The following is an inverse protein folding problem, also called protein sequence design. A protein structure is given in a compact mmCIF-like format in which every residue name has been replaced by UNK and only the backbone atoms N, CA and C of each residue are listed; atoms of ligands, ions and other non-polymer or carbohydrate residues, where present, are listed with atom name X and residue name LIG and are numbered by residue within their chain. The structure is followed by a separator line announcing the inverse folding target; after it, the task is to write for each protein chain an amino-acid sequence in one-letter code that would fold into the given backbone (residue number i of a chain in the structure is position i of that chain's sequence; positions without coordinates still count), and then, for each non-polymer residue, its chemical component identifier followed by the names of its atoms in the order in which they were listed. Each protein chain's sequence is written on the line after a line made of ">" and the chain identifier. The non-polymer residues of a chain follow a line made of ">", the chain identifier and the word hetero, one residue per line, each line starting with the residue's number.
data_IF_632810615906
#
_entry.id   IF_632810615906
#
_cell.length_a   1.000
_cell.length_b   1.000
_cell.length_c   1.000
_cell.angle_alpha   90.00
_cell.angle_beta   90.00
_cell.angle_gamma   90.00
#
_symmetry.space_group_name_H-M   'P 1'
#
loop_
_entity.id
_entity.type
_entity.pdbx_description
1 polymer ?
#
# COMPACT_ATOMS: atom_id res chain seq x y z
N UNK A 1 65.88 10.25 -7.80
CA UNK A 1 66.86 9.58 -8.92
C UNK A 1 65.53 8.65 -10.52
N UNK A 2 66.20 8.58 -11.62
CA UNK A 2 64.85 8.66 -12.18
C UNK A 2 64.46 7.17 -12.98
N UNK A 3 63.78 7.23 -14.14
CA UNK A 3 63.30 7.18 -15.31
C UNK A 3 63.63 5.92 -15.40
N UNK A 4 62.71 4.71 -16.59
CA UNK A 4 62.25 5.27 -17.82
C UNK A 4 61.10 4.28 -18.11
N UNK A 5 59.62 4.82 -19.18
CA UNK A 5 59.16 4.62 -19.45
C UNK A 5 59.44 3.63 -20.77
N UNK A 6 58.62 2.81 -21.60
CA UNK A 6 58.41 2.86 -22.81
C UNK A 6 58.12 1.19 -23.36
N UNK A 7 56.75 1.59 -23.55
CA UNK A 7 55.34 0.95 -24.69
C UNK A 7 56.04 -0.02 -26.06
N UNK A 8 54.93 -0.97 -26.23
CA UNK A 8 54.91 -1.57 -27.59
C UNK A 8 53.53 -2.40 -27.93
N UNK A 9 53.47 -1.84 -28.71
CA UNK A 9 52.09 -2.96 -29.02
C UNK A 9 52.19 -4.22 -30.23
N UNK A 10 51.05 -4.96 -30.21
CA UNK A 10 50.56 -5.44 -31.49
C UNK A 10 51.39 -6.70 -31.68
N UNK A 11 51.06 -7.77 -32.18
CA UNK A 11 50.70 -8.79 -33.25
C UNK A 11 49.26 -9.49 -32.53
N UNK A 12 48.77 -10.04 -33.75
CA UNK A 12 47.43 -10.99 -34.06
C UNK A 12 47.43 -11.99 -34.66
N UNK A 13 47.03 -13.68 -34.22
CA UNK A 13 46.45 -14.27 -35.21
C UNK A 13 45.32 -14.81 -34.75
N UNK A 14 44.82 -14.73 -35.88
CA UNK A 14 42.91 -14.99 -35.93
C UNK A 14 43.46 -17.05 -36.00
N UNK A 15 42.30 -17.56 -35.66
CA UNK A 15 42.28 -18.63 -36.39
C UNK A 15 40.30 -19.03 -36.11
N UNK A 16 40.15 -19.70 -36.74
CA UNK A 16 38.54 -19.64 -38.22
C UNK A 16 38.48 -20.61 -37.48
N UNK A 17 36.88 -21.27 -37.43
CA UNK A 17 36.84 -22.49 -37.30
C UNK A 17 35.16 -22.36 -38.14
N UNK A 18 35.10 -22.44 -38.97
CA UNK A 18 33.77 -22.72 -39.71
C UNK A 18 33.18 -24.17 -39.69
N UNK A 19 31.94 -23.82 -38.79
CA UNK A 19 30.76 -25.39 -38.46
C UNK A 19 29.92 -24.56 -39.42
N UNK A 20 29.76 -25.50 -41.13
CA UNK A 20 28.60 -25.14 -41.99
C UNK A 20 27.31 -26.29 -41.26
N UNK A 21 26.65 -25.53 -41.66
CA UNK A 21 24.83 -25.90 -41.18
C UNK A 21 24.47 -26.20 -42.96
N UNK A 22 24.00 -27.49 -43.43
CA UNK A 22 23.28 -26.99 -44.38
C UNK A 22 21.89 -27.10 -44.33
N UNK A 23 21.39 -26.22 -45.35
CA UNK A 23 20.10 -25.47 -45.56
C UNK A 23 18.92 -27.07 -46.31
N UNK A 24 17.87 -27.17 -45.62
CA UNK A 24 16.46 -27.26 -46.61
C UNK A 24 15.69 -28.32 -47.36
N UNK A 25 15.30 -29.34 -46.58
CA UNK A 25 13.60 -30.04 -46.71
C UNK A 25 12.42 -29.11 -46.11
N UNK A 26 11.23 -28.88 -47.23
CA UNK A 26 10.34 -28.45 -47.02
C UNK A 26 9.26 -30.05 -46.46
N UNK A 27 8.30 -29.56 -45.46
CA UNK A 27 7.40 -30.59 -45.51
C UNK A 27 6.40 -30.21 -44.96
N UNK A 28 4.80 -30.77 -45.24
CA UNK A 28 3.63 -29.86 -45.56
C UNK A 28 3.13 -30.71 -44.00
N UNK A 29 2.34 -29.85 -42.98
CA UNK A 29 0.80 -29.96 -42.33
C UNK A 29 0.60 -31.11 -41.96
N UNK A 30 0.72 -31.76 -40.72
CA UNK A 30 -0.12 -32.22 -40.06
C UNK A 30 -0.91 -31.80 -38.92
N UNK A 31 -2.32 -31.66 -38.75
CA UNK A 31 -3.18 -31.35 -38.20
C UNK A 31 -2.95 -31.68 -36.56
N UNK A 32 -2.10 -31.42 -35.02
CA UNK A 32 -2.31 -32.42 -33.90
C UNK A 32 -3.27 -31.26 -33.39
N UNK A 33 -4.27 -32.29 -33.18
CA UNK A 33 -5.54 -31.17 -31.99
C UNK A 33 -4.91 -30.93 -30.59
N UNK A 34 -5.21 -29.35 -30.24
CA UNK A 34 -5.02 -29.13 -29.33
C UNK A 34 -5.82 -29.53 -27.82
N UNK A 35 -5.27 -30.05 -26.82
CA UNK A 35 -6.07 -30.12 -26.01
C UNK A 35 -5.85 -29.38 -25.10
N UNK A 36 -7.00 -28.78 -24.85
CA UNK A 36 -7.39 -27.88 -24.02
C UNK A 36 -7.62 -28.10 -22.62
N UNK A 37 -6.34 -28.29 -21.64
CA UNK A 37 -6.74 -28.40 -20.02
C UNK A 37 -6.20 -27.32 -19.99
N UNK A 38 -6.35 -26.55 -18.53
CA UNK A 38 -8.00 -26.27 -18.05
C UNK A 38 -7.73 -24.90 -17.20
N UNK A 39 -9.13 -24.33 -17.00
CA UNK A 39 -9.13 -23.88 -15.49
C UNK A 39 -8.09 -23.09 -15.20
N UNK A 40 -7.78 -21.20 -15.80
CA UNK A 40 -7.84 -20.21 -14.60
C UNK A 40 -8.52 -19.87 -13.51
N UNK A 41 -7.82 -19.66 -12.39
CA UNK A 41 -8.47 -19.62 -11.21
C UNK A 41 -10.17 -19.12 -11.24
N UNK A 42 -11.01 -19.84 -11.55
CA UNK A 42 -12.50 -19.01 -11.25
C UNK A 42 -12.74 -18.19 -10.21
N UNK A 43 -12.71 -17.10 -9.80
CA UNK A 43 -13.20 -16.30 -8.79
C UNK A 43 -14.97 -16.33 -9.19
N UNK A 44 -15.13 -17.25 -8.02
CA UNK A 44 -16.79 -17.24 -8.07
C UNK A 44 -16.91 -16.44 -6.81
N UNK A 45 -17.81 -15.17 -7.59
CA UNK A 45 -17.75 -14.00 -6.50
C UNK A 45 -19.91 -14.51 -6.54
N UNK A 46 -19.98 -14.56 -4.88
CA UNK A 46 -21.54 -15.43 -4.85
C UNK A 46 -21.98 -13.71 -4.65
N UNK A 47 -23.36 -13.74 -5.87
CA UNK A 47 -24.45 -13.13 -6.40
C UNK A 47 -24.97 -12.77 -5.09
N UNK A 48 -25.59 -11.59 -5.19
CA UNK A 48 -26.24 -10.85 -4.11
C UNK A 48 -27.55 -11.71 -4.44
N UNK A 49 -28.32 -12.82 -3.78
CA UNK A 49 -29.62 -13.51 -3.72
C UNK A 49 -29.78 -14.35 -2.49
N UNK A 50 -29.71 -14.02 -1.00
CA UNK A 50 -30.56 -14.51 -0.63
C UNK A 50 -29.63 -14.33 0.42
N UNK A 51 -30.60 -14.12 1.79
CA UNK A 51 -30.53 -13.98 3.54
C UNK A 51 -29.71 -15.00 3.74
N UNK A 52 -28.16 -14.77 3.79
CA UNK A 52 -27.66 -16.04 4.01
C UNK A 52 -27.14 -16.11 5.86
N UNK A 53 -28.08 -16.03 6.96
CA UNK A 53 -27.63 -16.26 7.76
C UNK A 53 -26.44 -17.61 7.93
N UNK A 54 -25.98 -18.33 6.97
CA UNK A 54 -25.17 -18.97 7.18
C UNK A 54 -24.18 -19.28 6.43
N UNK A 55 -23.60 -17.97 5.36
CA UNK A 55 -22.20 -18.02 5.09
C UNK A 55 -21.21 -17.81 5.80
N UNK A 56 -20.24 -18.28 5.67
CA UNK A 56 -18.83 -18.39 6.57
C UNK A 56 -18.72 -16.87 6.83
N UNK A 57 -18.20 -16.19 7.92
CA UNK A 57 -17.97 -14.71 7.94
C UNK A 57 -16.65 -14.56 7.68
N UNK A 58 -16.10 -13.84 6.60
CA UNK A 58 -14.27 -13.81 6.35
C UNK A 58 -13.56 -13.59 7.64
N UNK A 59 -12.92 -14.38 7.49
CA UNK A 59 -12.13 -14.02 9.16
C UNK A 59 -11.18 -12.76 8.98
N UNK A 60 -11.45 -11.75 10.11
CA UNK A 60 -10.86 -11.06 10.45
C UNK A 60 -9.17 -10.66 10.61
N UNK A 61 -9.20 -12.07 11.18
CA UNK A 61 -7.47 -12.46 11.62
C UNK A 61 -7.01 -13.27 10.31
N UNK A 62 -7.95 -13.62 9.37
CA UNK A 62 -6.52 -14.48 8.24
C UNK A 62 -5.91 -13.64 8.29
N UNK A 63 -4.08 -14.09 7.77
CA UNK A 63 -2.97 -12.76 6.91
C UNK A 63 -3.34 -12.24 5.86
N UNK A 64 -3.08 -10.96 5.40
CA UNK A 64 -3.50 -11.30 3.93
C UNK A 64 -2.09 -10.53 3.72
N UNK A 65 -1.82 -11.19 2.80
CA UNK A 65 0.12 -10.75 2.34
C UNK A 65 -0.43 -10.03 0.76
N UNK A 66 -0.13 -9.06 0.78
CA UNK A 66 -0.12 -7.31 0.18
C UNK A 66 1.19 -7.71 -0.56
N UNK A 67 0.51 -7.83 -1.80
CA UNK A 67 2.27 -7.81 -3.02
C UNK A 67 2.96 -6.61 -3.30
N UNK A 68 4.55 -6.44 -2.74
CA UNK A 68 4.97 -5.30 -3.05
C UNK A 68 4.83 -4.19 -3.90
N UNK A 69 4.87 -3.20 -3.99
CA UNK A 69 5.27 -2.59 -5.06
C UNK A 69 6.62 -2.12 -5.08
N UNK A 70 7.52 -2.36 -6.37
CA UNK A 70 9.31 -2.57 -5.77
C UNK A 70 9.53 -1.28 -6.61
N UNK A 71 11.07 -0.55 -6.70
CA UNK A 71 11.45 0.84 -7.34
C UNK A 71 10.76 1.83 -7.60
N UNK A 72 9.87 2.16 -6.80
CA UNK A 72 8.91 3.57 -6.71
C UNK A 72 9.59 4.30 -6.18
N UNK A 73 9.48 5.36 -7.10
CA UNK A 73 9.72 6.50 -7.14
C UNK A 73 9.02 7.08 -5.62
N UNK A 74 9.80 7.89 -5.15
CA UNK A 74 9.30 8.71 -3.43
C UNK A 74 9.58 9.63 -3.47
N UNK A 75 8.31 10.77 -3.21
CA UNK A 75 8.80 11.60 -3.17
C UNK A 75 8.74 12.56 -1.77
N UNK A 76 9.03 13.73 -1.41
CA UNK A 76 8.40 13.99 0.19
C UNK A 76 7.63 15.22 0.36
N UNK A 77 6.61 15.42 0.69
CA UNK A 77 5.50 16.35 0.59
C UNK A 77 5.26 16.38 2.22
N UNK A 78 4.47 17.50 2.96
CA UNK A 78 4.14 17.99 4.20
C UNK A 78 2.55 18.60 4.46
N UNK A 79 2.32 18.17 5.58
CA UNK A 79 1.26 19.17 6.25
C UNK A 79 1.27 20.67 5.89
N UNK A 80 0.56 21.58 5.62
CA UNK A 80 0.73 23.10 5.72
C UNK A 80 1.76 23.30 4.51
N UNK A 81 2.42 22.44 3.49
CA UNK A 81 2.88 23.17 2.37
C UNK A 81 2.06 24.16 1.81
N UNK A 82 2.80 25.30 1.30
CA UNK A 82 2.21 26.71 0.40
C UNK A 82 2.40 26.01 -1.09
N UNK A 83 1.21 26.57 -2.21
CA UNK A 83 1.34 26.22 -3.09
C UNK A 83 2.37 26.50 -3.88
N UNK A 84 2.98 26.21 -4.95
CA UNK A 84 4.28 26.79 -5.67
C UNK A 84 3.53 26.37 -7.38
N UNK A 85 4.66 27.53 -7.99
CA UNK A 85 3.69 27.44 -9.20
C UNK A 85 4.03 25.95 -9.99
N UNK A 86 4.96 24.84 -9.53
CA UNK A 86 5.05 23.47 -10.16
C UNK A 86 4.70 22.82 -9.11
N UNK A 87 3.94 23.38 -7.87
CA UNK A 87 3.16 22.11 -7.16
C UNK A 87 1.82 23.09 -6.60
N UNK A 88 0.61 23.59 -7.46
CA UNK A 88 -0.47 24.48 -7.22
C UNK A 88 -1.35 24.15 -6.14
N UNK A 89 -1.13 22.47 -5.94
CA UNK A 89 -2.42 22.28 -4.42
C UNK A 89 -1.56 22.30 -3.25
N UNK A 90 -2.18 23.14 -2.54
CA UNK A 90 -1.38 23.35 -1.07
C UNK A 90 -2.02 21.74 -0.05
N UNK A 91 -1.11 21.85 0.88
CA UNK A 91 -1.53 20.85 1.66
C UNK A 91 -2.08 21.12 3.25
N UNK A 92 -2.46 22.18 3.10
CA UNK A 92 -3.30 22.60 4.44
C UNK A 92 -4.49 21.45 4.32
N UNK A 93 -5.63 20.91 3.87
CA UNK A 93 -6.31 20.01 3.83
C UNK A 93 -5.47 18.80 3.24
N UNK A 94 -5.68 17.38 3.30
CA UNK A 94 -5.85 16.38 2.71
C UNK A 94 -6.96 16.14 2.20
N UNK A 95 -7.25 14.60 1.41
CA UNK A 95 -8.25 13.99 0.71
C UNK A 95 -9.51 13.63 1.71
N UNK A 96 -9.38 13.54 2.84
CA UNK A 96 -10.24 13.03 3.87
C UNK A 96 -10.13 13.76 5.22
N UNK A 97 -9.55 15.56 5.33
CA UNK A 97 -9.18 16.38 6.35
C UNK A 97 -9.72 17.71 5.88
N UNK A 98 -10.17 18.53 5.63
CA UNK A 98 -10.20 20.09 5.33
C UNK A 98 -9.32 21.09 6.21
N UNK A 99 -9.35 19.93 7.48
CA UNK A 99 -8.82 21.04 7.93
C UNK A 99 -7.57 20.26 8.47
N UNK A 100 -6.63 19.45 8.08
CA UNK A 100 -5.26 18.40 7.95
C UNK A 100 -4.01 19.44 8.79
N UNK A 101 -3.93 20.82 8.60
CA UNK A 101 -3.42 20.93 9.44
C UNK A 101 -3.33 21.91 10.53
N UNK A 102 -4.31 22.23 10.73
CA UNK A 102 -5.41 22.37 12.18
C UNK A 102 -5.04 21.26 12.88
N UNK A 103 -5.78 20.50 12.76
CA UNK A 103 -5.62 18.67 13.29
C UNK A 103 -4.60 18.36 13.57
N UNK A 104 -3.76 18.48 12.84
CA UNK A 104 -1.76 17.99 13.25
C UNK A 104 -1.50 18.94 14.21
N UNK A 105 -2.09 19.97 14.21
CA UNK A 105 -1.38 21.45 15.17
C UNK A 105 -0.61 22.09 14.88
N UNK A 106 -0.44 22.33 13.55
CA UNK A 106 0.94 22.81 12.41
C UNK A 106 1.16 22.89 11.25
N UNK A 107 2.13 23.47 11.18
CA UNK A 107 2.81 23.54 9.77
C UNK A 107 4.03 22.52 10.19
N UNK A 108 4.29 21.02 9.77
CA UNK A 108 4.99 20.02 9.56
C UNK A 108 6.26 20.56 8.57
N UNK A 109 7.05 21.26 9.32
CA UNK A 109 8.41 21.74 8.52
C UNK A 109 9.16 21.02 8.35
N UNK A 110 9.74 20.53 6.87
CA UNK A 110 10.37 19.31 6.48
C UNK A 110 11.86 20.07 6.49
N UNK A 111 12.67 20.95 7.28
CA UNK A 111 13.85 21.14 7.29
C UNK A 111 14.29 20.65 8.68
N UNK A 112 15.35 19.66 8.33
CA UNK A 112 16.28 18.64 8.94
C UNK A 112 16.47 19.48 10.72
N UNK A 113 16.80 20.26 10.49
CA UNK A 113 16.89 21.70 11.96
C UNK A 113 15.88 21.86 12.60
N UNK A 114 14.60 21.80 12.19
CA UNK A 114 13.32 22.34 12.52
C UNK A 114 13.07 20.85 13.41
N UNK A 115 13.27 19.57 13.18
CA UNK A 115 13.05 18.47 14.14
C UNK A 115 13.42 18.40 15.16
N UNK A 116 12.71 17.57 16.07
CA UNK A 116 12.98 17.16 17.52
C UNK A 116 12.67 15.90 16.98
N UNK A 117 13.74 14.77 17.16
CA UNK A 117 13.63 13.28 16.35
C UNK A 117 12.54 13.73 15.00
N UNK A 118 11.18 12.68 15.06
CA UNK A 118 10.86 12.78 13.89
C UNK A 118 9.91 13.37 13.91
N UNK A 119 9.42 14.47 14.86
CA UNK A 119 8.08 15.55 14.77
C UNK A 119 8.57 17.09 14.23
N UNK A 120 8.49 17.76 14.36
CA UNK A 120 8.60 19.46 14.40
C UNK A 120 8.59 19.77 15.72
N UNK A 121 9.62 20.43 15.47
CA UNK A 121 10.41 20.88 16.64
C UNK A 121 9.65 21.95 17.61
N UNK A 122 8.65 22.54 16.56
CA UNK A 122 7.86 23.74 17.61
C UNK A 122 6.95 23.34 17.91
N UNK A 123 5.94 22.26 17.72
CA UNK A 123 4.91 21.46 18.23
C UNK A 123 5.00 20.19 18.67
N UNK A 124 4.48 19.84 19.45
CA UNK A 124 4.19 17.90 19.75
C UNK A 124 3.13 17.82 18.96
N UNK A 125 2.52 16.54 17.88
CA UNK A 125 1.44 16.88 16.84
C UNK A 125 0.62 16.02 17.11
N UNK A 126 -0.73 16.51 16.46
CA UNK A 126 -2.05 15.76 17.10
C UNK A 126 -2.41 14.57 16.17
N UNK A 127 -1.99 14.61 14.78
CA UNK A 127 -1.97 13.36 14.31
C UNK A 127 -0.36 12.81 14.00
N UNK A 128 -0.49 11.78 13.60
CA UNK A 128 0.96 10.69 13.51
C UNK A 128 1.50 11.76 12.58
N UNK A 129 3.21 11.82 12.40
CA UNK A 129 3.88 12.51 12.30
C UNK A 129 4.45 11.49 10.71
N UNK A 130 4.54 10.04 11.08
CA UNK A 130 4.50 9.06 10.28
C UNK A 130 3.32 8.77 9.32
N UNK A 131 3.12 9.63 7.79
CA UNK A 131 2.35 9.88 7.17
C UNK A 131 2.15 10.16 5.30
N UNK A 132 1.61 8.98 4.87
CA UNK A 132 1.78 9.07 3.42
C UNK A 132 1.07 9.42 2.47
N UNK A 133 1.06 9.38 1.36
CA UNK A 133 -0.27 9.49 0.29
C UNK A 133 0.38 8.23 -0.65
N UNK A 134 -1.09 7.99 -1.51
CA UNK A 134 -1.23 6.80 -2.76
C UNK A 134 -2.02 7.41 -3.27
N UNK A 135 -2.26 7.53 -4.52
CA UNK A 135 -2.68 8.40 -5.87
C UNK A 135 -3.75 7.90 -6.36
N UNK A 136 -5.30 7.43 -5.23
CA UNK A 136 -6.10 6.74 -5.22
C UNK A 136 -7.18 7.58 -4.09
N UNK A 137 -8.63 8.01 -4.44
CA UNK A 137 -9.38 8.11 -3.56
C UNK A 137 -10.99 7.75 -3.79
N UNK A 138 -11.05 6.56 -2.90
CA UNK A 138 -12.28 5.82 -3.26
C UNK A 138 -13.79 6.23 -2.89
N UNK A 139 -13.49 8.05 -2.29
CA UNK A 139 -14.59 8.59 -2.39
C UNK A 139 -15.03 9.42 -3.50
N UNK A 140 -16.54 9.41 -4.41
CA UNK A 140 -16.28 10.53 -5.16
C UNK A 140 -16.83 11.63 -4.43
N UNK A 141 -17.78 12.00 -3.40
CA UNK A 141 -17.70 12.98 -2.30
C UNK A 141 -18.57 12.41 -1.12
N UNK A 142 -19.17 13.03 -0.29
CA UNK A 142 -19.38 12.66 0.93
C UNK A 142 -20.32 11.63 1.15
N UNK A 143 -21.25 11.25 0.06
CA UNK A 143 -22.05 10.55 0.12
C UNK A 143 -22.22 8.82 -0.53
N UNK A 144 -21.10 9.33 -1.67
CA UNK A 144 -21.37 8.08 -2.55
C UNK A 144 -19.37 7.64 -2.81
N UNK A 145 -19.14 6.56 -3.13
CA UNK A 145 -18.01 5.81 -3.13
C UNK A 145 -17.54 5.98 -4.73
N UNK A 146 -16.58 5.47 -5.28
CA UNK A 146 -16.09 5.09 -6.34
C UNK A 146 -16.65 3.18 -6.99
N UNK A 147 -17.39 3.34 -8.52
CA UNK A 147 -17.71 2.26 -8.28
C UNK A 147 -16.95 0.53 -8.32
N UNK A 148 -15.65 0.81 -8.75
CA UNK A 148 -14.49 -0.20 -8.44
C UNK A 148 -13.85 -0.24 -7.54
N UNK A 149 -14.61 0.63 -6.12
CA UNK A 149 -13.63 0.68 -4.82
C UNK A 149 -14.04 -0.74 -3.87
N UNK A 150 -15.45 -1.51 -3.87
CA UNK A 150 -15.71 -2.48 -3.48
C UNK A 150 -15.22 -3.71 -4.29
N UNK A 151 -14.69 -3.74 -5.51
CA UNK A 151 -13.99 -5.09 -6.08
C UNK A 151 -12.21 -4.54 -5.61
N UNK A 152 -12.11 -3.43 -5.71
CA UNK A 152 -10.16 -3.45 -5.71
C UNK A 152 -9.69 -3.37 -4.58
N UNK A 153 -10.42 -2.83 -3.66
CA UNK A 153 -9.93 -2.56 -1.66
C UNK A 153 -9.65 -3.95 -1.39
N UNK A 154 -8.96 -4.23 -0.84
CA UNK A 154 -8.91 -6.01 -0.26
C UNK A 154 -9.47 -6.04 1.19
N UNK A 155 -9.35 -4.89 1.90
CA UNK A 155 -10.29 -4.93 2.88
C UNK A 155 -11.72 -4.38 3.14
N UNK A 156 -12.63 -3.79 1.51
CA UNK A 156 -13.86 -3.53 2.14
C UNK A 156 -14.76 -3.90 2.72
N UNK A 157 -14.52 -5.33 3.03
CA UNK A 157 -15.72 -5.68 3.78
C UNK A 157 -15.60 -5.75 5.16
N UNK A 158 -14.13 -5.82 5.62
CA UNK A 158 -13.94 -5.30 6.78
C UNK A 158 -13.69 -4.04 7.67
N UNK A 159 -14.06 -2.85 6.67
CA UNK A 159 -14.12 -1.65 7.19
C UNK A 159 -15.24 -1.24 8.62
N UNK A 160 -14.36 -0.63 9.64
CA UNK A 160 -15.15 -0.41 10.91
C UNK A 160 -15.98 1.16 10.74
N UNK A 161 -15.91 1.92 9.41
CA UNK A 161 -17.31 2.03 9.18
C UNK A 161 -17.39 2.33 7.45
N UNK A 162 -18.86 1.47 7.57
CA UNK A 162 -19.63 0.88 6.35
C UNK A 162 -20.32 2.05 5.56
N UNK A 163 -20.41 3.65 6.12
CA UNK A 163 -21.22 4.47 5.64
C UNK A 163 -20.83 4.96 4.18
N UNK A 164 -22.20 4.97 3.42
CA UNK A 164 -21.38 5.59 2.17
C UNK A 164 -20.98 6.77 2.18
N UNK A 165 -20.19 7.11 1.06
CA UNK A 165 -18.86 8.13 1.18
C UNK A 165 -17.91 8.35 2.46
N UNK A 166 -17.55 7.39 3.45
CA UNK A 166 -16.76 7.20 4.20
C UNK A 166 -15.75 6.36 3.74
N UNK A 167 -14.49 7.13 3.47
CA UNK A 167 -13.40 6.19 2.96
C UNK A 167 -13.01 5.10 4.09
N UNK A 168 -12.32 4.02 2.61
CA UNK A 168 -11.63 2.91 2.78
C UNK A 168 -10.24 3.15 2.94
N UNK A 169 -9.31 3.93 2.72
CA UNK A 169 -8.04 4.02 2.23
C UNK A 169 -7.47 4.62 3.76
N UNK A 170 -8.07 6.28 4.22
CA UNK A 170 -7.74 6.60 5.27
C UNK A 170 -7.37 5.98 6.68
N UNK A 171 -5.85 5.96 6.96
CA UNK A 171 -5.57 5.53 8.28
C UNK A 171 -4.57 3.90 8.03
N UNK A 172 -5.13 3.39 6.87
CA UNK A 172 -4.24 2.05 6.36
C UNK A 172 -2.92 1.84 6.35
N UNK A 173 -2.20 1.16 6.66
CA UNK A 173 -0.82 1.38 7.08
C UNK A 173 -0.02 1.03 5.99
N UNK A 174 1.62 0.83 5.45
CA UNK A 174 2.10 0.70 4.66
C UNK A 174 3.46 0.35 5.72
N UNK A 175 3.98 -0.61 4.81
CA UNK A 175 5.47 -0.93 4.95
C UNK A 175 6.54 -0.46 4.14
N UNK A 176 7.11 0.29 4.71
CA UNK A 176 8.28 1.05 3.05
C UNK A 176 9.67 0.83 3.16
N UNK A 177 10.05 0.46 2.55
CA UNK A 177 12.10 -0.44 2.43
C UNK A 177 12.37 0.70 1.74
N UNK A 178 13.51 1.18 2.24
CA UNK A 178 14.81 1.59 1.46
C UNK A 178 15.86 1.29 2.58
N UNK A 179 17.41 1.18 1.16
CA UNK A 179 18.09 0.63 1.82
C UNK A 179 18.73 -0.01 3.11
N UNK A 180 17.85 -1.31 3.36
CA UNK A 180 17.94 -2.32 4.46
C UNK A 180 17.07 -1.56 5.55
N UNK A 181 16.39 -0.35 5.52
CA UNK A 181 15.31 0.14 6.97
C UNK A 181 14.13 -0.44 6.55
N UNK A 182 13.51 -0.12 7.66
CA UNK A 182 11.90 -0.64 7.16
C UNK A 182 10.99 0.61 8.45
N UNK A 183 10.50 1.23 7.57
CA UNK A 183 9.44 2.08 7.99
C UNK A 183 8.12 1.80 7.92
N UNK A 184 7.09 1.79 8.86
CA UNK A 184 5.55 1.43 8.74
C UNK A 184 5.42 3.78 9.11
N UNK A 185 3.76 3.58 7.98
CA UNK A 185 3.51 4.96 8.26
C UNK A 185 1.59 4.87 7.68
N UNK A 186 0.95 5.88 8.36
CA UNK A 186 -0.45 5.92 7.69
C UNK A 186 -0.41 6.55 6.72
N UNK A 187 -1.38 5.83 5.56
CA UNK A 187 -2.42 6.20 4.42
C UNK A 187 -3.27 8.11 5.07
N UNK A 188 -3.42 9.09 4.06
CA UNK A 188 -3.62 10.34 4.78
C UNK A 188 -3.96 10.81 3.97
N UNK A 189 -3.55 10.68 3.21
CA UNK A 189 -4.14 11.78 2.00
C UNK A 189 -3.79 11.00 0.66
N UNK A 190 -4.63 11.50 -0.67
CA UNK A 190 -4.29 11.27 -2.39
C UNK A 190 -3.03 11.95 -2.86
N UNK A 191 -2.28 11.32 -3.77
CA UNK A 191 -1.18 11.55 -4.48
C UNK A 191 -0.09 10.74 -4.79
N UNK A 192 0.91 10.63 -5.45
CA UNK A 192 0.96 12.36 -6.43
C UNK A 192 0.62 12.31 -7.67
N UNK A 193 -0.14 13.26 -8.01
CA UNK A 193 -0.90 13.87 -9.14
C UNK A 193 -2.31 13.41 -9.86
N UNK A 194 -2.11 12.10 -9.02
CA UNK A 194 -3.85 11.86 -9.41
C UNK A 194 -4.14 11.06 -8.37
N UNK A 195 -5.81 10.76 -8.63
CA UNK A 195 -6.51 10.42 -7.32
C UNK A 195 -7.53 9.06 -7.62
N UNK A 196 -7.04 8.37 -8.94
CA UNK A 196 -7.71 7.71 -9.44
C UNK A 196 -6.89 6.09 -9.86
N UNK A 197 -5.93 6.01 -9.30
CA UNK A 197 -4.67 5.34 -9.84
C UNK A 197 -4.94 4.22 -9.04
N UNK A 198 -6.07 3.34 -9.23
CA UNK A 198 -6.08 1.97 -8.33
C UNK A 198 -5.39 0.86 -8.94
N UNK A 199 -5.27 0.83 -10.73
CA UNK A 199 -4.54 -0.43 -11.17
C UNK A 199 -3.26 -0.95 -10.60
N UNK A 200 -2.44 1.00 -9.84
CA UNK A 200 -1.10 0.62 -9.78
C UNK A 200 -1.49 0.49 -8.05
N UNK A 201 -2.40 1.17 -7.19
CA UNK A 201 -2.37 1.10 -6.00
C UNK A 201 -2.76 -0.41 -5.75
N UNK A 202 -3.65 -1.05 -5.93
CA UNK A 202 -4.26 -2.15 -5.89
C UNK A 202 -3.97 -3.14 -6.96
N UNK A 203 -3.69 -2.99 -8.15
CA UNK A 203 -3.86 -3.90 -9.24
C UNK A 203 -1.93 -4.35 -9.34
N UNK A 204 -1.69 -4.44 -10.80
CA UNK A 204 -0.09 -4.70 -10.94
C UNK A 204 0.37 -3.91 -11.70
N UNK A 205 -0.24 -2.37 -12.10
CA UNK A 205 0.47 -1.49 -13.10
C UNK A 205 1.52 -0.89 -12.24
N UNK A 206 2.32 0.03 -12.92
CA UNK A 206 3.08 0.99 -12.42
C UNK A 206 2.35 2.37 -12.15
N UNK A 207 2.50 3.52 -11.48
CA UNK A 207 2.16 4.49 -11.40
C UNK A 207 1.90 5.40 -12.77
N UNK A 208 0.92 5.94 -12.93
CA UNK A 208 0.00 6.85 -14.25
C UNK A 208 0.59 7.67 -14.28
N UNK A 209 1.14 8.08 -13.16
CA UNK A 209 2.26 9.53 -13.05
C UNK A 209 3.33 9.30 -14.04
N UNK A 210 4.02 10.71 -14.88
CA UNK A 210 5.33 10.91 -15.30
C UNK A 210 5.78 11.85 -14.90
N UNK A 211 5.01 12.70 -14.30
CA UNK A 211 5.68 13.75 -13.48
C UNK A 211 6.98 13.10 -12.51
N UNK A 212 7.66 13.53 -12.04
CA UNK A 212 8.66 13.95 -10.87
C UNK A 212 9.27 12.58 -10.93
N UNK A 213 9.83 11.76 -11.83
CA UNK A 213 10.65 10.82 -12.33
C UNK A 213 9.20 9.38 -12.20
N UNK A 214 7.90 9.60 -12.32
CA UNK A 214 6.99 9.09 -12.11
C UNK A 214 6.64 8.42 -10.66
N UNK A 215 7.04 9.76 -9.75
CA UNK A 215 6.42 9.61 -8.17
C UNK A 215 5.15 9.03 -8.15
N UNK A 216 5.31 7.35 -7.30
CA UNK A 216 4.09 6.74 -7.50
C UNK A 216 3.76 6.75 -5.84
N UNK A 217 4.12 7.44 -5.13
CA UNK A 217 4.00 7.60 -3.33
C UNK A 217 4.86 9.34 -2.93
N UNK A 218 4.01 9.54 -1.94
CA UNK A 218 4.66 11.34 -1.08
C UNK A 218 4.60 10.42 0.35
N UNK A 219 5.78 10.78 1.15
CA UNK A 219 6.53 10.34 2.06
C UNK A 219 6.37 11.95 2.92
N UNK A 220 5.93 11.35 4.22
CA UNK A 220 6.42 13.03 5.16
C UNK A 220 7.56 12.80 5.45
N UNK A 221 8.16 13.97 6.04
CA UNK A 221 9.43 14.99 6.50
C UNK A 221 9.86 13.27 7.65
N UNK A 222 8.87 13.01 8.17
CA UNK A 222 9.22 11.81 9.53
C UNK A 222 9.68 10.39 8.90
N UNK A 223 9.31 9.90 8.14
CA UNK A 223 9.36 9.22 6.99
C UNK A 223 10.85 9.21 6.28
N UNK A 224 10.78 10.54 5.78
CA UNK A 224 12.11 10.65 5.10
C UNK A 224 13.48 10.63 5.98
N UNK A 225 13.00 10.89 7.12
CA UNK A 225 14.32 11.63 7.87
C UNK A 225 14.88 9.78 8.91
N UNK A 226 13.58 9.46 9.26
CA UNK A 226 13.47 7.65 9.71
C UNK A 226 14.41 6.72 8.13
N UNK A 227 14.32 7.21 7.42
CA UNK A 227 14.87 6.50 6.36
C UNK A 227 15.55 7.29 5.54
N UNK A 228 16.31 7.53 6.12
CA UNK A 228 17.42 8.34 5.81
C UNK A 228 17.98 8.69 4.45
N UNK A 229 16.40 8.77 3.60
CA UNK A 229 16.18 8.89 2.22
C UNK A 229 16.29 10.24 1.40
N UNK A 230 16.56 10.87 0.17
CA UNK A 230 16.32 12.08 -0.46
C UNK A 230 15.19 12.05 -1.01
N UNK A 231 14.73 12.83 -1.39
CA UNK A 231 13.36 13.03 -2.56
C UNK A 231 14.08 12.19 -3.48
N UNK A 232 12.90 11.45 -4.36
CA UNK A 232 12.74 10.73 -5.61
C UNK A 232 14.07 9.71 -5.28
N UNK A 233 14.46 9.33 -3.98
CA UNK A 233 14.85 7.83 -3.73
C UNK A 233 13.77 6.57 -4.29
N UNK A 234 14.12 5.33 -4.83
CA UNK A 234 13.46 4.20 -5.09
C UNK A 234 13.32 3.72 -3.69
N UNK A 235 11.92 3.20 -3.87
CA UNK A 235 11.51 2.67 -2.18
C UNK A 235 10.77 1.23 -2.67
N UNK A 236 11.04 0.40 -2.20
CA UNK A 236 9.64 -0.46 -1.76
C UNK A 236 8.79 -0.95 -0.89
N UNK A 237 7.61 -0.79 -1.49
CA UNK A 237 6.12 -0.64 -0.47
C UNK A 237 5.46 -1.55 -0.66
N UNK A 238 4.60 -2.01 0.27
CA UNK A 238 3.32 -2.47 0.18
C UNK A 238 2.10 -2.48 1.41
N UNK A 239 0.74 -2.33 1.54
CA UNK A 239 0.10 -2.61 2.93
C UNK A 239 0.61 -3.58 3.33
N UNK A 240 0.32 -3.15 4.91
CA UNK A 240 0.20 -3.95 6.20
C UNK A 240 -1.14 -3.73 6.71
N UNK A 241 -1.73 -5.07 7.31
CA UNK A 241 -2.77 -4.45 8.84
C UNK A 241 -2.00 -4.09 9.99
N UNK A 242 -2.76 -3.88 10.63
CA UNK A 242 -2.19 -2.89 11.47
C UNK A 242 -1.06 -3.82 12.81
N UNK A 243 -2.15 -4.95 13.01
CA UNK A 243 -2.20 -5.95 14.01
C UNK A 243 -0.48 -6.86 13.93
N UNK A 244 0.05 -5.92 12.51
CA UNK A 244 1.61 -7.02 12.20
C UNK A 244 2.50 -5.39 12.29
N UNK A 245 1.81 -4.34 12.45
CA UNK A 245 2.68 -3.31 12.42
C UNK A 245 3.63 -3.57 13.80
N UNK A 246 5.02 -3.74 13.73
CA UNK A 246 5.74 -3.32 15.50
C UNK A 246 5.86 -1.91 15.82
N UNK A 247 5.64 -1.79 17.12
CA UNK A 247 6.11 -0.75 17.68
C UNK A 247 7.63 -0.01 17.40
N UNK A 248 7.54 1.32 17.31
CA UNK A 248 8.07 1.83 16.64
C UNK A 248 8.25 3.54 16.96
N UNK A 249 9.23 4.47 16.02
CA UNK A 249 8.74 5.67 15.83
C UNK A 249 7.93 6.01 15.64
N UNK A 250 7.03 5.50 14.79
CA UNK A 250 5.89 5.95 14.34
C UNK A 250 4.35 5.52 14.94
N UNK A 251 4.39 5.08 16.33
CA UNK A 251 3.56 4.54 17.65
C UNK A 251 3.61 5.66 18.42
N UNK A 252 4.12 7.09 18.51
CA UNK A 252 4.36 7.74 19.77
C UNK A 252 3.23 8.54 19.78
N UNK A 253 3.04 9.39 18.46
CA UNK A 253 2.12 10.20 19.09
C UNK A 253 1.30 10.19 17.76
N UNK A 254 -0.21 11.55 18.06
CA UNK A 254 -1.26 11.43 17.28
C UNK A 254 -2.52 10.66 17.64
N UNK A 255 -3.32 11.60 17.94
CA UNK A 255 -5.03 10.90 17.97
C UNK A 255 -5.48 10.01 17.36
N UNK A 256 -4.95 10.53 15.95
CA UNK A 256 -5.75 9.20 15.13
C UNK A 256 -4.47 7.64 15.35
N UNK A 257 -3.56 7.52 15.95
CA UNK A 257 -2.62 6.75 16.12
C UNK A 257 -3.35 5.52 16.99
N UNK A 258 -3.56 3.99 15.86
CA UNK A 258 -3.82 3.51 16.83
C UNK A 258 -3.17 2.68 18.19
N UNK A 259 -1.96 2.94 17.84
CA UNK A 259 -1.05 2.39 19.23
C UNK A 259 -1.01 3.15 20.29
N UNK A 260 -2.14 4.48 20.53
CA UNK A 260 -2.37 4.98 21.42
C UNK A 260 -3.92 4.71 21.35
N UNK A 261 -4.42 5.04 20.59
CA UNK A 261 -6.43 5.31 20.57
C UNK A 261 -6.69 3.65 19.89
N UNK A 262 -6.59 2.44 20.53
CA UNK A 262 -7.19 1.06 19.98
C UNK A 262 -8.52 0.89 19.44
N UNK A 263 -9.13 2.43 19.66
CA UNK A 263 -10.43 2.12 19.02
C UNK A 263 -10.27 2.40 17.57
N UNK A 264 -9.12 3.08 17.09
CA UNK A 264 -8.73 3.29 15.68
C UNK A 264 -8.36 2.41 15.15
N UNK A 265 -8.01 1.17 15.24
CA UNK A 265 -7.45 0.21 14.51
C UNK A 265 -8.41 -0.37 13.29
N UNK A 266 -8.59 -0.15 12.01
CA UNK A 266 -9.25 -0.11 10.78
C UNK A 266 -9.95 -1.22 10.85
N UNK A 267 -9.57 -2.24 11.72
CA UNK A 267 -9.86 -3.45 11.23
C UNK A 267 -10.80 -3.75 12.87
N UNK A 268 -10.65 -3.24 13.78
CA UNK A 268 -11.56 -2.66 15.16
C UNK A 268 -13.18 -4.01 14.88
N UNK A 269 -13.81 -3.23 14.53
CA UNK A 269 -15.35 -3.62 14.70
C UNK A 269 -15.41 -5.27 13.38
N UNK A 270 -14.57 -5.37 13.18
CA UNK A 270 -14.61 -6.29 12.11
C UNK A 270 -13.97 -7.53 13.13
N UNK A 271 -13.27 -7.43 13.77
CA UNK A 271 -12.24 -8.45 14.42
C UNK A 271 -13.64 -8.26 15.92
N UNK A 272 -14.17 -7.45 16.51
CA UNK A 272 -15.19 -7.72 17.52
C UNK A 272 -16.55 -8.45 16.51
N UNK A 273 -16.96 -8.09 15.97
CA UNK A 273 -18.10 -9.07 15.14
C UNK A 273 -17.75 -10.85 14.71
N UNK A 274 -16.85 -10.46 14.46
CA UNK A 274 -16.50 -12.31 14.67
C UNK A 274 -15.58 -12.77 15.91
N UNK A 275 -15.44 -12.03 16.65
CA UNK A 275 -15.75 -12.74 17.81
C UNK A 275 -16.51 -13.08 19.05
N UNK A 276 -18.04 -12.05 18.34
CA UNK A 276 -19.46 -12.12 19.07
C UNK A 276 -20.03 -13.39 18.20
N UNK A 277 -19.65 -13.91 16.51
CA UNK A 277 -19.58 -14.76 15.71
C UNK A 277 -19.61 -16.07 16.26
N UNK A 278 -17.89 -16.10 17.10
CA UNK A 278 -17.53 -17.25 17.15
C UNK A 278 -18.33 -17.90 18.56
N UNK A 279 -18.59 -17.10 19.53
CA UNK A 279 -19.24 -17.32 20.93
C UNK A 279 -20.53 -17.68 20.33
N UNK A 280 -21.43 -17.45 19.49
CA UNK A 280 -22.39 -17.56 19.19
C UNK A 280 -22.24 -18.99 18.64
N UNK A 281 -21.11 -19.77 17.63
CA UNK A 281 -21.47 -20.75 17.21
C UNK A 281 -21.04 -21.97 18.25
N UNK A 282 -20.00 -21.60 19.02
CA UNK A 282 -19.74 -22.42 20.37
C UNK A 282 -20.53 -22.61 21.06
N UNK A 283 -21.80 -21.54 21.66
CA UNK A 283 -22.50 -21.60 22.45
C UNK A 283 -23.48 -22.64 22.08
N UNK A 284 -23.89 -22.27 20.90
CA UNK A 284 -25.40 -23.01 19.66
C UNK A 284 -24.12 -24.79 19.71
N UNK A 285 -23.46 -25.00 19.65
CA UNK A 285 -22.38 -26.43 19.38
C UNK A 285 -22.74 -26.93 20.97
N UNK A 286 -22.50 -26.31 21.53
CA UNK A 286 -22.60 -27.23 23.24
C UNK A 286 -24.36 -27.27 23.64
N UNK A 287 -25.42 -26.56 22.71
CA UNK A 287 -26.69 -26.57 23.53
C UNK A 287 -26.91 -27.91 22.63
N UNK A 288 -26.39 -28.04 20.82
CA UNK A 288 -27.02 -29.48 19.92
C UNK A 288 -26.48 -30.21 20.84
N UNK A 289 -25.13 -30.23 21.35
CA UNK A 289 -24.31 -31.17 22.50
C UNK A 289 -25.25 -31.91 23.48
N UNK A 290 -26.11 -30.90 24.19
CA UNK A 290 -26.73 -31.36 25.41
C UNK A 290 -28.34 -31.40 25.17
N UNK A 291 -29.05 -31.88 23.76
CA UNK A 291 -30.15 -32.50 23.32
C UNK A 291 -30.40 -33.73 23.96
N UNK A 292 -31.43 -34.17 24.99
CA UNK A 292 -31.60 -35.28 25.46
C UNK A 292 -32.18 -36.35 24.30
N UNK A 293 -30.97 -37.32 24.21
CA UNK A 293 -31.54 -38.22 23.06
C UNK A 293 -32.65 -38.71 23.13
N UNK A 294 -33.55 -38.39 21.63
CA UNK A 294 -34.73 -39.08 21.90
C UNK A 294 -34.86 -40.62 21.70
N UNK A 295 -35.31 -40.89 23.04
CA UNK A 295 -35.62 -42.87 23.38
C UNK A 295 -36.96 -42.71 22.83
#
# INVERSE_FOLDING_TARGET
>A
MPSHSLTSLIALTLSLVAVVVPTNVSAQVARAKTINTGGGPIVRTPTAGATAVNAPRANPFTEVRYPWRKHITATVFWIGERPTPKNPTPNHASSWDTQWQLNYGGYDNPDKNARAGYRPAAFVPELNPFYIALPYNDCINHATHRPEASKVIPWWHRRADKRPGKTSCKGRWLQIVYNGKVCYAQWEDCGPFTTDDWEYVFGNKPPKNTKNDGAGIDVSPAVRDFLGMKSHAKVHWRFIDFSRVPRGPWSQYGKNNPFLNPKLDPDLKAKQDYMIYLRTMRDKAYQQKNLPTRR
#
